data_IF_820272952735
#
_entry.id   IF_820272952735
#
_cell.length_a   1.000
_cell.length_b   1.000
_cell.length_c   1.000
_cell.angle_alpha   90.00
_cell.angle_beta   90.00
_cell.angle_gamma   90.00
#
_symmetry.space_group_name_H-M   'P 1'
#
loop_
_entity.id
_entity.type
_entity.pdbx_description
1 polymer ?
#
# COMPACT_ATOMS: atom_id res chain seq x y z
N UNK A 1 -14.45 -3.25 5.35
CA UNK A 1 -14.42 -2.49 3.92
C UNK A 1 -15.52 -3.13 2.85
N UNK A 2 -16.13 -4.22 3.59
CA UNK A 2 -16.90 -5.02 2.83
C UNK A 2 -16.58 -5.82 1.98
N UNK A 3 -15.16 -6.42 2.21
CA UNK A 3 -14.38 -7.67 1.81
C UNK A 3 -14.62 -8.73 2.52
N UNK A 4 -14.86 -9.69 1.57
CA UNK A 4 -15.48 -11.32 2.04
C UNK A 4 -13.73 -12.03 1.95
N UNK A 5 -13.49 -12.59 3.35
CA UNK A 5 -12.46 -13.27 3.40
C UNK A 5 -12.68 -14.68 3.95
N UNK A 6 -12.08 -15.71 2.89
CA UNK A 6 -12.27 -17.07 3.88
C UNK A 6 -10.75 -17.98 3.52
N UNK A 7 -10.15 -18.52 4.25
CA UNK A 7 -9.10 -19.17 4.66
C UNK A 7 -9.72 -20.71 4.75
N UNK A 8 -8.01 -20.82 3.32
CA UNK A 8 -8.46 -22.62 3.41
C UNK A 8 -7.71 -23.61 4.59
N UNK A 9 -7.57 -25.05 4.51
CA UNK A 9 -6.92 -25.74 5.23
C UNK A 9 -5.09 -25.60 5.16
N UNK A 10 -5.07 -25.11 3.92
CA UNK A 10 -3.65 -24.78 3.58
C UNK A 10 -2.80 -23.56 4.20
N UNK A 11 -4.02 -22.87 4.67
CA UNK A 11 -3.64 -21.42 4.66
C UNK A 11 -3.54 -20.67 4.05
N UNK A 12 -3.95 -20.77 2.44
CA UNK A 12 -4.24 -20.09 1.39
C UNK A 12 -5.57 -19.03 2.00
N UNK A 13 -5.23 -17.76 1.42
CA UNK A 13 -6.71 -16.44 1.45
C UNK A 13 -7.69 -16.28 0.45
N UNK A 14 -8.66 -16.60 0.01
CA UNK A 14 -9.30 -15.85 -0.70
C UNK A 14 -10.07 -13.88 -0.30
N UNK A 15 -9.87 -13.81 -0.79
CA UNK A 15 -10.83 -12.21 -0.94
C UNK A 15 -11.40 -12.39 -1.81
N UNK A 16 -12.97 -11.55 -1.72
CA UNK A 16 -13.71 -11.49 -2.75
C UNK A 16 -13.96 -9.76 -2.07
N UNK A 17 -13.27 -8.72 -3.03
CA UNK A 17 -13.20 -7.41 -2.94
C UNK A 17 -14.66 -6.93 -4.18
N UNK A 18 -15.71 -7.97 -4.79
CA UNK A 18 -16.41 -7.42 -5.96
C UNK A 18 -17.72 -6.42 -4.67
N UNK A 19 -17.96 -6.70 -3.77
CA UNK A 19 -18.88 -5.43 -2.66
C UNK A 19 -18.31 -5.10 -1.38
N UNK A 20 -17.37 -4.30 -1.91
CA UNK A 20 -16.81 -2.92 -1.29
C UNK A 20 -17.42 -1.96 -0.92
N UNK A 21 -18.41 -1.65 -0.32
CA UNK A 21 -19.15 -0.62 0.21
C UNK A 21 -19.04 0.54 1.13
N UNK A 22 -17.98 -0.02 1.88
CA UNK A 22 -17.79 1.14 2.69
C UNK A 22 -16.13 1.64 2.56
N UNK A 23 -15.50 2.81 2.66
CA UNK A 23 -14.76 3.29 1.95
C UNK A 23 -13.67 4.29 3.60
N UNK A 24 -14.52 3.57 4.52
CA UNK A 24 -14.02 4.24 6.02
C UNK A 24 -13.02 2.94 6.71
N UNK A 25 -12.05 2.87 7.00
CA UNK A 25 -11.05 2.23 8.34
C UNK A 25 -11.36 2.83 9.31
N UNK A 26 -11.90 2.54 10.39
CA UNK A 26 -12.14 2.96 11.37
C UNK A 26 -11.24 2.86 12.57
N UNK A 27 -10.94 3.95 13.83
CA UNK A 27 -10.02 4.01 14.20
C UNK A 27 -9.85 2.67 15.31
N UNK A 28 -10.76 2.06 15.84
CA UNK A 28 -10.43 0.66 16.25
C UNK A 28 -10.09 -0.48 16.00
N UNK A 29 -10.04 -0.29 15.05
CA UNK A 29 -9.25 -1.42 13.39
C UNK A 29 -7.80 -0.89 13.67
N UNK A 30 -7.73 0.25 12.88
CA UNK A 30 -6.58 0.68 12.43
C UNK A 30 -5.72 1.34 13.60
N UNK A 31 -5.74 1.21 15.08
CA UNK A 31 -5.23 1.57 16.14
C UNK A 31 -4.29 0.36 16.38
N UNK A 32 -4.76 -0.74 15.82
CA UNK A 32 -3.95 -2.18 16.36
C UNK A 32 -3.16 -2.65 15.15
N UNK A 33 -3.07 -2.00 13.76
CA UNK A 33 -2.55 -2.75 13.11
C UNK A 33 -1.91 -0.90 12.19
N UNK A 34 -0.26 -0.72 12.03
CA UNK A 34 0.05 0.43 11.51
C UNK A 34 -0.27 0.22 9.81
N UNK A 35 -0.32 -0.47 9.25
CA UNK A 35 -0.21 -0.76 8.20
C UNK A 35 -1.89 -0.67 7.30
N UNK A 36 -2.66 -0.38 8.13
CA UNK A 36 -4.09 -0.13 7.50
C UNK A 36 -4.09 1.10 6.62
N UNK A 37 -3.43 2.10 7.25
CA UNK A 37 -2.72 3.13 6.29
C UNK A 37 -2.93 3.26 4.71
N UNK A 38 -2.48 1.57 4.74
CA UNK A 38 -2.18 1.42 3.11
C UNK A 38 -3.53 1.45 2.43
N UNK A 39 -4.78 1.07 2.99
CA UNK A 39 -6.28 0.96 2.34
C UNK A 39 -6.43 2.16 1.55
N UNK A 40 -5.65 3.67 2.10
CA UNK A 40 -6.17 4.43 1.83
C UNK A 40 -5.81 4.84 0.58
N UNK A 41 -5.06 4.35 0.07
CA UNK A 41 -4.41 4.94 -1.79
C UNK A 41 -5.10 3.47 -2.70
N UNK A 42 -5.58 2.24 -2.20
CA UNK A 42 -6.56 1.23 -3.05
C UNK A 42 -8.18 2.08 -3.05
N UNK A 43 -8.37 2.46 -1.68
CA UNK A 43 -9.41 3.12 -2.19
C UNK A 43 -10.07 4.21 -2.84
N UNK A 44 -8.92 4.99 -2.69
CA UNK A 44 -9.05 6.31 -3.59
C UNK A 44 -8.71 5.73 -4.88
N UNK A 45 -8.04 5.11 -5.09
CA UNK A 45 -7.41 4.61 -7.23
C UNK A 45 -8.83 4.12 -7.28
N UNK A 46 -9.38 3.31 -6.61
CA UNK A 46 -10.81 2.28 -7.44
C UNK A 46 -12.07 3.31 -7.19
N UNK A 47 -12.41 3.87 -5.48
CA UNK A 47 -13.55 4.66 -5.61
C UNK A 47 -13.79 6.07 -5.24
N UNK A 48 -12.72 6.85 -5.87
CA UNK A 48 -12.35 8.08 -5.69
C UNK A 48 -12.29 8.57 -4.32
N UNK A 49 -12.66 7.85 -3.59
CA UNK A 49 -12.87 8.20 -2.03
C UNK A 49 -12.40 7.00 -0.97
N UNK A 50 -11.52 7.87 0.15
CA UNK A 50 -11.66 6.89 1.31
C UNK A 50 -10.83 7.51 2.33
N UNK A 51 -11.31 7.24 3.61
CA UNK A 51 -10.99 7.72 4.78
C UNK A 51 -10.47 6.55 5.84
N UNK A 52 -9.33 6.99 6.24
CA UNK A 52 -8.16 6.04 7.33
C UNK A 52 -8.13 6.89 8.80
N UNK A 53 -8.71 6.43 9.43
CA UNK A 53 -7.87 7.08 10.81
C UNK A 53 -6.54 6.98 11.04
N UNK A 54 -5.83 8.08 11.19
CA UNK A 54 -4.26 8.09 11.69
C UNK A 54 -3.83 7.00 13.05
N UNK A 55 -3.32 6.15 11.66
CA UNK A 55 -2.62 5.00 12.87
C UNK A 55 -2.54 5.28 14.48
N UNK A 56 -2.97 4.80 15.07
CA UNK A 56 -2.71 4.48 17.29
C UNK A 56 -1.53 3.63 17.04
N UNK A 57 -1.04 4.38 18.25
CA UNK A 57 0.68 3.43 18.74
C UNK A 57 0.84 2.71 17.89
N UNK A 58 2.42 3.10 17.39
CA UNK A 58 2.79 1.90 17.10
C UNK A 58 3.98 2.15 18.66
N UNK A 59 4.32 1.48 19.66
CA UNK A 59 5.49 1.52 20.67
C UNK A 59 6.52 2.39 19.83
N UNK A 60 7.20 1.84 18.83
CA UNK A 60 8.04 2.30 18.28
C UNK A 60 8.53 3.63 18.00
N UNK A 61 7.27 4.33 17.87
CA UNK A 61 7.64 6.09 18.20
C UNK A 61 7.02 6.41 17.03
N UNK A 62 7.28 8.00 16.94
CA UNK A 62 5.63 8.48 15.56
C UNK A 62 6.61 8.25 14.28
N UNK A 63 5.64 7.55 13.43
CA UNK A 63 6.15 7.19 12.45
C UNK A 63 4.64 8.25 11.17
N UNK A 64 5.31 9.39 10.85
CA UNK A 64 4.63 10.18 10.44
C UNK A 64 3.85 9.63 8.85
N UNK A 65 3.03 9.94 8.69
CA UNK A 65 2.08 9.76 6.93
C UNK A 65 2.08 10.05 6.08
N UNK A 66 2.92 11.65 6.25
CA UNK A 66 3.01 12.44 5.61
C UNK A 66 3.46 12.52 4.11
N UNK A 67 4.70 11.36 3.91
CA UNK A 67 4.75 10.60 2.38
C UNK A 67 3.54 10.07 1.91
N UNK A 68 2.67 9.07 2.75
CA UNK A 68 1.76 8.77 2.03
C UNK A 68 0.99 10.10 1.37
N UNK A 69 0.36 10.58 2.26
CA UNK A 69 -0.11 11.77 1.59
C UNK A 69 -0.06 12.82 0.63
N UNK A 70 1.82 12.93 0.99
CA UNK A 70 2.33 14.10 -0.21
C UNK A 70 2.20 13.20 -1.47
N UNK A 71 2.33 11.98 -1.45
CA UNK A 71 2.08 11.25 -3.17
C UNK A 71 0.81 11.29 -3.74
N UNK A 72 -0.31 10.82 -2.39
CA UNK A 72 -1.70 10.52 -3.16
C UNK A 72 -1.95 12.35 -3.36
N UNK A 73 -1.56 13.24 -2.61
CA UNK A 73 -1.75 14.77 -3.36
C UNK A 73 -1.03 15.24 -5.23
N UNK A 74 0.27 14.40 -5.26
CA UNK A 74 0.68 14.99 -6.13
C UNK A 74 0.06 14.04 -7.37
N UNK A 75 -0.86 12.68 -7.07
CA UNK A 75 -1.46 12.23 -7.88
C UNK A 75 -2.69 12.97 -8.43
N UNK A 76 -2.99 13.84 -7.35
CA UNK A 76 -4.03 14.56 -7.62
C UNK A 76 -5.04 14.63 -6.79
N UNK A 77 -5.14 13.85 -5.48
CA UNK A 77 -5.83 13.46 -4.70
C UNK A 77 -6.08 14.77 -3.95
N UNK A 78 -7.51 15.61 -3.47
CA UNK A 78 -7.62 16.49 -2.44
C UNK A 78 -7.90 15.28 -0.79
N UNK A 79 -6.54 15.73 -0.03
CA UNK A 79 -6.33 15.21 1.13
C UNK A 79 -6.50 16.39 2.05
N UNK A 80 -7.65 16.09 3.11
CA UNK A 80 -8.08 17.38 4.72
C UNK A 80 -7.77 15.78 5.65
N UNK A 81 -7.39 16.55 7.09
CA UNK A 81 -6.97 15.75 8.24
C UNK A 81 -8.06 16.42 9.32
N UNK A 82 -8.93 15.63 8.97
CA UNK A 82 -10.36 15.80 10.31
C UNK A 82 -10.56 14.99 11.70
N UNK A 83 -10.87 15.08 12.39
CA UNK A 83 -10.91 14.35 13.55
C UNK A 83 -10.43 13.07 13.92
N UNK A 84 -8.75 13.39 13.67
CA UNK A 84 -8.41 11.86 13.78
C UNK A 84 -8.48 11.49 12.55
N UNK A 85 -8.57 11.81 11.27
CA UNK A 85 -8.76 10.83 10.02
C UNK A 85 -8.19 11.24 9.03
N UNK A 86 -7.57 10.97 8.10
CA UNK A 86 -7.41 10.91 6.48
C UNK A 86 -8.09 10.90 5.43
N UNK A 87 -8.91 11.86 5.01
CA UNK A 87 -10.16 11.65 3.87
C UNK A 87 -8.91 12.58 2.63
N UNK A 88 -9.57 11.32 2.03
CA UNK A 88 -9.10 11.56 0.55
C UNK A 88 -10.12 11.72 -0.53
N UNK A 89 -9.89 12.58 -1.34
CA UNK A 89 -11.42 12.43 -2.63
C UNK A 89 -10.53 12.68 -3.62
N UNK A 90 -11.38 12.32 -4.83
CA UNK A 90 -10.58 12.33 -6.42
C UNK A 90 -11.66 12.83 -6.90
N UNK A 91 -12.07 14.01 -7.66
CA UNK A 91 -12.80 14.27 -8.36
C UNK A 91 -13.41 13.90 -9.74
N UNK A 92 -12.34 12.76 -10.82
CA UNK A 92 -12.50 11.97 -11.67
C UNK A 92 -11.79 11.29 -11.32
N UNK A 93 -10.10 11.23 -11.87
CA UNK A 93 -9.10 9.82 -11.23
C UNK A 93 -7.94 10.41 -11.13
N UNK A 94 -7.34 9.86 -10.42
CA UNK A 94 -5.61 10.07 -9.97
C UNK A 94 -5.15 10.35 -11.43
N UNK A 95 -3.98 10.91 -11.36
CA UNK A 95 -3.15 11.45 -12.71
C UNK A 95 -1.69 11.37 -12.54
N UNK A 96 -0.95 10.36 -13.60
CA UNK A 96 0.52 9.86 -13.61
C UNK A 96 0.94 11.24 -13.30
N UNK A 97 2.32 10.94 -12.54
CA UNK A 97 3.25 12.60 -12.62
C UNK A 97 4.39 11.94 -12.47
N UNK A 98 5.63 12.85 -12.34
CA UNK A 98 6.75 11.94 -11.71
C UNK A 98 6.67 12.74 -9.95
N UNK A 99 7.20 11.75 -8.98
CA UNK A 99 7.26 12.03 -7.67
C UNK A 99 8.72 11.46 -7.08
N UNK A 100 9.29 12.21 -6.77
CA UNK A 100 10.62 12.29 -5.77
C UNK A 100 10.11 12.56 -4.84
N UNK A 101 10.88 11.29 -3.71
CA UNK A 101 10.38 11.14 -2.81
C UNK A 101 11.85 11.99 -1.51
N UNK A 102 11.11 12.91 -0.84
CA UNK A 102 11.97 13.34 -0.09
C UNK A 102 13.16 12.40 0.92
N UNK A 103 12.13 11.21 0.97
CA UNK A 103 12.68 10.00 1.83
C UNK A 103 12.35 9.19 1.48
N UNK A 104 13.38 7.77 1.26
CA UNK A 104 13.16 6.11 1.14
C UNK A 104 11.97 5.90 2.01
N UNK A 105 10.51 5.48 1.86
CA UNK A 105 9.81 4.87 2.60
C UNK A 105 9.03 3.64 1.58
N UNK A 106 9.51 2.56 2.68
CA UNK A 106 8.53 1.25 2.08
C UNK A 106 6.74 1.66 2.26
N UNK A 107 6.53 2.32 2.76
CA UNK A 107 5.01 2.26 3.07
C UNK A 107 4.85 3.08 2.03
N UNK A 108 5.02 4.05 2.13
CA UNK A 108 4.82 5.59 0.90
C UNK A 108 5.30 4.90 -0.39
N UNK A 109 6.63 4.17 -0.71
CA UNK A 109 6.76 3.42 -2.07
C UNK A 109 5.11 2.84 -2.52
N UNK A 110 4.62 1.65 -1.46
CA UNK A 110 3.73 1.27 -1.74
C UNK A 110 2.62 1.62 -2.02
N UNK A 111 2.39 2.62 -1.56
CA UNK A 111 0.89 3.22 -1.68
C UNK A 111 0.74 4.32 -2.38
N UNK A 112 2.29 4.65 -3.04
CA UNK A 112 2.21 5.71 -4.62
C UNK A 112 2.11 4.61 -5.30
N UNK A 113 2.47 3.20 -6.02
CA UNK A 113 2.80 2.40 -6.33
C UNK A 113 1.03 2.17 -6.50
N UNK A 114 0.35 1.29 -5.68
CA UNK A 114 -1.10 0.84 -5.77
C UNK A 114 -1.87 2.29 -6.11
N UNK A 115 -1.84 3.11 -6.05
CA UNK A 115 -2.22 4.47 -6.65
C UNK A 115 -2.37 4.38 -7.76
N UNK A 116 -0.92 4.50 -8.54
CA UNK A 116 -0.78 4.63 -10.01
C UNK A 116 -1.33 4.06 -10.14
N UNK A 117 -1.52 2.92 -10.04
CA UNK A 117 -1.78 1.46 -11.31
C UNK A 117 -3.18 1.90 -11.82
N UNK A 118 -3.96 2.67 -11.28
CA UNK A 118 -5.33 3.13 -11.86
C UNK A 118 -5.31 4.46 -11.87
N UNK A 119 -4.31 5.35 -11.80
CA UNK A 119 -4.02 6.25 -12.27
C UNK A 119 -3.53 6.52 -14.14
N UNK A 120 -4.56 7.81 -14.71
CA UNK A 120 -4.62 8.30 -15.76
C UNK A 120 -2.91 8.91 -16.64
N UNK A 121 -2.16 7.99 -17.18
CA UNK A 121 -1.16 7.76 -17.72
C UNK A 121 -0.10 7.72 -16.91
N UNK A 122 1.23 8.10 -17.01
CA UNK A 122 2.10 7.27 -16.44
C UNK A 122 2.74 7.65 -15.04
N UNK A 123 3.28 7.34 -13.98
CA UNK A 123 3.78 7.94 -12.79
C UNK A 123 5.21 7.01 -12.76
N UNK A 124 6.02 8.38 -12.33
CA UNK A 124 7.50 8.09 -12.04
C UNK A 124 8.08 8.44 -10.63
N UNK A 125 8.18 7.41 -9.96
CA UNK A 125 8.58 6.91 -8.67
C UNK A 125 9.74 6.90 -8.50
N UNK A 126 10.37 8.53 -8.16
CA UNK A 126 12.06 8.04 -7.61
C UNK A 126 12.49 8.00 -6.49
N UNK A 127 13.86 7.87 -6.23
CA UNK A 127 14.15 7.57 -4.71
C UNK A 127 13.15 6.32 -3.87
N UNK A 128 12.79 5.67 -4.60
CA UNK A 128 12.37 4.39 -4.08
C UNK A 128 12.45 3.51 -3.33
N UNK A 129 11.78 2.81 -2.44
CA UNK A 129 12.09 1.85 -1.72
C UNK A 129 11.97 0.59 -2.37
N UNK A 130 13.43 -0.13 -1.99
CA UNK A 130 13.79 -1.54 -2.89
C UNK A 130 13.43 -2.64 -2.39
N UNK A 131 13.04 -2.68 -1.32
CA UNK A 131 12.93 -4.01 -0.48
C UNK A 131 12.27 -4.99 -0.79
N UNK A 132 12.21 -6.06 -0.79
CA UNK A 132 11.56 -7.13 -1.65
C UNK A 132 10.06 -7.29 -1.53
N UNK A 133 9.32 -6.76 -0.50
CA UNK A 133 7.88 -6.53 -0.26
C UNK A 133 7.65 -5.29 -1.53
N UNK A 134 8.62 -4.49 -2.36
CA UNK A 134 7.82 -3.78 -2.85
C UNK A 134 8.02 -4.55 -4.60
N UNK A 135 8.79 -5.39 -4.26
CA UNK A 135 9.12 -6.61 -5.94
C UNK A 135 7.73 -7.26 -5.55
N UNK A 136 7.55 -8.26 -4.28
CA UNK A 136 6.42 -8.87 -4.19
C UNK A 136 4.80 -8.39 -4.95
N UNK A 137 4.81 -7.12 -4.54
CA UNK A 137 3.71 -6.41 -4.29
C UNK A 137 3.63 -5.52 -5.72
N UNK A 138 4.63 -4.72 -6.32
CA UNK A 138 4.56 -5.23 -7.94
C UNK A 138 4.57 -6.57 -8.81
N UNK A 139 4.73 -7.54 -8.57
CA UNK A 139 4.63 -8.53 -9.03
C UNK A 139 3.09 -9.06 -8.95
N UNK A 140 2.46 -8.63 -7.85
CA UNK A 140 1.48 -9.34 -7.67
C UNK A 140 0.66 -8.31 -8.29
N UNK A 141 0.72 -7.05 -8.21
CA UNK A 141 -0.33 -6.14 -9.00
C UNK A 141 -0.38 -6.45 -10.41
N UNK A 142 1.14 -6.54 -10.87
CA UNK A 142 1.03 -6.86 -12.16
C UNK A 142 0.27 -8.54 -13.09
N UNK A 143 0.22 -9.69 -12.63
CA UNK A 143 -0.51 -10.03 -12.19
C UNK A 143 -2.23 -10.24 -12.16
N UNK A 144 -2.51 -9.07 -11.67
CA UNK A 144 -3.67 -8.21 -11.63
C UNK A 144 -3.52 -7.18 -13.59
N UNK A 145 -3.07 -7.37 -13.72
CA UNK A 145 -2.89 -6.49 -14.93
C UNK A 145 -2.29 -4.76 -14.67
N UNK A 146 -1.67 -4.88 -14.23
CA UNK A 146 -0.78 -3.42 -13.75
C UNK A 146 0.19 -3.11 -14.77
N UNK A 147 0.72 -2.09 -14.60
CA UNK A 147 2.11 -2.25 -15.52
C UNK A 147 2.89 -1.34 -15.01
N UNK A 148 3.87 -2.50 -14.06
CA UNK A 148 4.63 -1.42 -13.43
C UNK A 148 6.27 -2.25 -13.35
N UNK A 149 7.36 -1.43 -13.84
CA UNK A 149 8.65 -1.59 -13.78
C UNK A 149 9.68 -0.91 -13.07
N UNK A 150 10.64 -1.86 -12.98
CA UNK A 150 11.77 -1.14 -11.86
C UNK A 150 11.45 -1.51 -10.15
N UNK A 151 10.57 -2.18 -10.08
CA UNK A 151 10.58 -2.45 -8.93
C UNK A 151 11.84 -3.00 -8.29
N UNK A 152 12.13 -3.06 -6.96
CA UNK A 152 13.57 -3.73 -6.50
C UNK A 152 14.63 -2.24 -7.04
N UNK A 153 14.31 -1.26 -7.77
CA UNK A 153 15.59 -0.32 -8.21
C UNK A 153 14.49 1.37 -7.17
N UNK A 154 15.64 1.81 -7.42
CA UNK A 154 15.14 3.62 -6.83
C UNK A 154 14.38 4.04 -7.61
N UNK A 155 14.11 3.81 -9.27
CA UNK A 155 13.15 4.14 -10.19
C UNK A 155 12.63 3.36 -10.42
N UNK A 156 11.26 3.22 -10.05
CA UNK A 156 9.55 2.58 -10.60
C UNK A 156 8.85 3.40 -11.27
N UNK A 157 8.59 2.58 -12.65
CA UNK A 157 7.43 3.28 -13.23
C UNK A 157 6.24 2.59 -13.54
N UNK A 158 5.05 2.92 -13.41
CA UNK A 158 4.00 2.60 -13.57
C UNK A 158 3.07 3.25 -14.74
N UNK A 159 2.68 2.43 -15.78
CA UNK A 159 1.73 2.74 -16.28
C UNK A 159 0.02 2.53 -16.14
N UNK A 160 -0.66 3.44 -15.62
CA UNK A 160 -1.80 3.55 -15.03
C UNK A 160 -2.61 2.73 -16.18
N UNK A 161 -3.54 1.93 -15.40
CA UNK A 161 -4.59 1.08 -16.40
C UNK A 161 -5.98 1.21 -15.99
N UNK A 162 -6.81 0.66 -16.88
CA UNK A 162 -8.50 1.26 -16.51
C UNK A 162 -8.66 0.35 -15.64
N UNK A 163 -8.86 -0.57 -15.49
CA UNK A 163 -8.90 -1.66 -14.67
C UNK A 163 -7.67 -2.68 -14.17
N UNK A 164 -7.95 -3.17 -12.81
CA UNK A 164 -7.20 -4.75 -12.41
C UNK A 164 -8.24 -5.90 -12.05
N UNK A 165 -7.95 -6.70 -12.23
CA UNK A 165 -8.43 -8.48 -12.62
C UNK A 165 -8.22 -9.15 -11.38
N UNK A 166 -8.44 -10.22 -10.51
CA UNK A 166 -8.52 -11.37 -9.53
C UNK A 166 -7.23 -11.98 -10.58
N UNK A 167 -6.27 -12.14 -9.14
CA UNK A 167 -5.40 -13.39 -9.24
C UNK A 167 -4.84 -14.04 -8.52
N UNK A 168 -4.24 -15.11 -8.65
CA UNK A 168 -3.36 -15.84 -7.41
C UNK A 168 -1.96 -15.29 -7.30
N UNK A 169 -1.64 -15.13 -6.05
CA UNK A 169 -0.54 -14.89 -5.92
C UNK A 169 0.44 -15.44 -4.46
N UNK A 170 1.56 -15.95 -4.36
CA UNK A 170 2.54 -16.45 -3.33
C UNK A 170 3.10 -15.62 -3.24
N UNK A 171 2.74 -15.22 -1.31
CA UNK A 171 3.61 -13.75 -0.58
C UNK A 171 4.57 -14.22 -0.21
N UNK A 172 5.56 -13.14 -0.80
CA UNK A 172 6.79 -13.81 -0.04
C UNK A 172 7.07 -13.82 1.37
N UNK A 173 8.24 -14.61 1.99
CA UNK A 173 8.32 -14.55 3.94
C UNK A 173 8.77 -13.23 4.41
N UNK A 174 8.29 -12.72 5.21
CA UNK A 174 8.72 -11.69 5.86
C UNK A 174 9.98 -11.87 6.34
N UNK A 175 10.96 -10.43 5.23
CA UNK A 175 12.45 -10.72 6.04
C UNK A 175 12.57 -10.15 7.39
N UNK A 176 11.83 -8.90 7.50
CA UNK A 176 11.70 -8.91 9.32
C UNK A 176 11.30 -9.56 10.16
N UNK A 177 10.88 -10.70 10.40
CA UNK A 177 10.33 -11.83 10.99
C UNK A 177 11.69 -12.92 10.74
N UNK A 178 11.95 -13.18 9.45
CA UNK A 178 12.81 -13.93 9.51
C UNK A 178 14.52 -13.74 9.71
N UNK A 179 14.39 -12.23 9.81
CA UNK A 179 15.72 -12.02 10.31
C UNK A 179 16.28 -11.72 12.00
N UNK A 180 14.51 -11.53 12.67
CA UNK A 180 14.51 -11.92 14.19
C UNK A 180 14.87 -13.23 14.87
N UNK A 181 14.43 -14.15 14.04
CA UNK A 181 14.54 -15.61 14.20
C UNK A 181 15.51 -16.04 14.04
N UNK A 182 16.60 -15.14 12.80
CA UNK A 182 18.10 -15.42 12.99
C UNK A 182 18.80 -15.14 13.69
N UNK A 183 18.59 -13.39 14.65
CA UNK A 183 19.40 -13.36 15.38
C UNK A 183 19.07 -14.03 17.10
N UNK A 184 18.37 -14.16 17.12
CA UNK A 184 17.34 -15.01 18.25
C UNK A 184 18.21 -16.43 18.60
N UNK A 185 18.02 -17.17 17.58
CA UNK A 185 19.50 -18.77 17.00
C UNK A 185 21.03 -17.86 17.50
N UNK A 186 21.40 -17.15 17.03
CA UNK A 186 22.52 -16.69 17.55
C UNK A 186 22.66 -16.35 18.57
N UNK A 187 22.14 -15.88 18.99
CA UNK A 187 21.84 -15.42 21.09
C UNK A 187 22.02 -16.19 21.52
N UNK A 188 21.09 -16.99 21.32
CA UNK A 188 20.70 -18.05 22.22
C UNK A 188 21.62 -19.34 22.38
N UNK A 189 22.96 -19.50 21.21
CA UNK A 189 23.39 -20.61 20.72
C UNK A 189 22.70 -21.33 20.60
N UNK A 190 21.37 -21.78 19.50
CA UNK A 190 20.15 -22.22 19.12
C UNK A 190 20.61 -22.67 17.74
N UNK A 191 20.49 -24.01 16.86
CA UNK A 191 20.54 -24.39 15.50
C UNK A 191 19.41 -24.75 15.32
#
# INVERSE_FOLDING_TARGET
>A
LGVVAERDAEGAVLLDCSKIDHFVAPYELVKTMRASIWALAPLVARFNQGQVSLPGGCSIGARPVDLHISGLEKLGATIELDEGYVKAVVADRLVGTRIVMEKVSVGATLSIMMAATLAKGTTIIENAAREPEIVDTADFLNKMGAKITGAGTDHIVVEGVERLTGCEHSIVPDRIETGTFLIAGAISGGR
#
